data_IF_371373252202
#
_entry.id   IF_371373252202
#
_cell.length_a   1.000
_cell.length_b   1.000
_cell.length_c   1.000
_cell.angle_alpha   90.00
_cell.angle_beta   90.00
_cell.angle_gamma   90.00
#
_symmetry.space_group_name_H-M   'P 1'
#
loop_
_entity.id
_entity.type
_entity.pdbx_description
1 polymer ?
#
# COMPACT_ATOMS: atom_id res chain seq x y z
N UNK A 1 -8.30 -28.50 29.34
CA UNK A 1 -8.21 -28.82 27.87
C UNK A 1 -9.78 -28.18 27.39
N UNK A 2 -9.03 -26.76 27.25
CA UNK A 2 -10.13 -26.10 26.21
C UNK A 2 -10.03 -25.84 24.86
N UNK A 3 -10.56 -26.52 23.81
CA UNK A 3 -10.58 -26.04 22.76
C UNK A 3 -10.95 -25.16 21.92
N UNK A 4 -10.26 -23.59 21.72
CA UNK A 4 -10.76 -22.78 20.85
C UNK A 4 -10.83 -22.93 19.62
N UNK A 5 -11.67 -22.95 18.66
CA UNK A 5 -12.55 -23.10 17.69
C UNK A 5 -12.01 -21.74 16.91
N UNK A 6 -11.20 -21.38 16.31
CA UNK A 6 -11.05 -20.15 15.59
C UNK A 6 -11.77 -20.56 14.10
N UNK A 7 -12.55 -19.62 13.82
CA UNK A 7 -13.88 -19.47 12.48
C UNK A 7 -12.84 -18.60 11.89
N UNK A 8 -12.11 -19.35 10.82
CA UNK A 8 -11.83 -18.37 9.56
C UNK A 8 -12.46 -18.11 8.75
N UNK A 9 -13.10 -16.81 9.26
CA UNK A 9 -14.25 -16.38 8.06
C UNK A 9 -13.76 -15.66 6.74
N UNK A 10 -13.84 -16.80 5.93
CA UNK A 10 -13.47 -16.45 4.29
C UNK A 10 -14.24 -15.55 3.90
N UNK A 11 -14.27 -14.72 3.28
CA UNK A 11 -15.21 -13.40 2.97
C UNK A 11 -14.81 -13.95 1.64
N UNK A 12 -15.84 -14.53 0.80
CA UNK A 12 -15.60 -14.46 -0.55
C UNK A 12 -16.67 -13.76 -1.50
N UNK A 13 -16.18 -12.25 -1.92
CA UNK A 13 -16.71 -11.42 -2.74
C UNK A 13 -16.50 -11.77 -4.24
N UNK A 14 -17.78 -12.62 -4.48
CA UNK A 14 -18.45 -12.41 -5.74
C UNK A 14 -18.38 -11.51 -6.78
N UNK A 15 -17.99 -11.02 -7.21
CA UNK A 15 -18.16 -9.80 -8.46
C UNK A 15 -18.37 -10.61 -9.63
N UNK A 16 -19.58 -10.48 -10.19
CA UNK A 16 -20.00 -10.94 -11.22
C UNK A 16 -19.45 -10.05 -12.43
N UNK A 17 -19.09 -10.43 -13.13
CA UNK A 17 -18.43 -9.57 -14.45
C UNK A 17 -19.45 -9.79 -15.57
N UNK A 18 -20.53 -9.11 -15.77
CA UNK A 18 -21.40 -8.83 -16.82
C UNK A 18 -20.62 -8.23 -18.07
N UNK A 19 -20.05 -9.20 -18.99
CA UNK A 19 -19.47 -8.60 -20.34
C UNK A 19 -20.58 -9.08 -21.50
N UNK A 20 -20.57 -7.91 -21.70
CA UNK A 20 -21.61 -7.36 -22.89
C UNK A 20 -20.54 -7.01 -24.25
N UNK A 21 -21.13 -7.93 -24.92
CA UNK A 21 -20.19 -7.69 -26.27
C UNK A 21 -21.45 -6.72 -27.59
N UNK A 22 -21.05 -5.18 -27.65
CA UNK A 22 -21.78 -4.54 -28.52
C UNK A 22 -20.32 -4.12 -29.43
N UNK A 23 -20.58 -3.79 -30.40
CA UNK A 23 -19.23 -3.48 -31.66
C UNK A 23 -20.16 -1.69 -31.72
N UNK A 24 -19.28 -0.74 -31.84
CA UNK A 24 -20.26 0.74 -32.32
C UNK A 24 -18.86 1.66 -32.08
N UNK A 25 -18.11 2.08 -32.54
CA UNK A 25 -17.49 3.83 -32.21
C UNK A 25 -16.87 4.08 -30.92
N UNK A 26 -15.56 4.01 -31.35
CA UNK A 26 -14.33 4.22 -30.23
C UNK A 26 -14.58 5.24 -29.60
N UNK A 27 -15.41 5.85 -28.53
CA UNK A 27 -15.32 6.56 -27.76
C UNK A 27 -13.90 5.60 -26.51
N UNK A 28 -13.60 6.77 -25.91
CA UNK A 28 -12.34 5.46 -24.80
C UNK A 28 -13.63 4.78 -23.71
N UNK A 29 -13.07 3.80 -23.81
CA UNK A 29 -14.38 2.97 -22.92
C UNK A 29 -13.74 3.11 -21.46
N UNK A 30 -14.91 3.41 -20.34
CA UNK A 30 -14.99 3.20 -19.08
C UNK A 30 -14.12 2.26 -19.06
N UNK A 31 -12.58 1.81 -18.50
CA UNK A 31 -12.51 0.61 -18.03
C UNK A 31 -11.96 0.57 -16.50
N UNK A 32 -12.48 -0.45 -15.90
CA UNK A 32 -11.95 -1.07 -14.85
C UNK A 32 -10.62 -1.89 -14.74
N UNK A 33 -10.04 -1.68 -14.05
CA UNK A 33 -9.17 -2.54 -13.72
C UNK A 33 -8.84 -2.72 -12.12
N UNK A 34 -8.91 -4.24 -11.85
CA UNK A 34 -9.16 -4.43 -10.67
C UNK A 34 -8.26 -5.49 -10.20
N UNK A 35 -7.18 -5.31 -9.18
CA UNK A 35 -5.99 -6.66 -8.93
C UNK A 35 -6.29 -6.53 -7.11
N UNK A 36 -6.21 -8.03 -6.75
CA UNK A 36 -6.12 -8.33 -5.62
C UNK A 36 -5.07 -9.34 -6.00
N UNK A 37 -4.02 -8.78 -4.61
CA UNK A 37 -2.71 -9.46 -3.97
C UNK A 37 -3.40 -10.42 -2.64
N UNK A 38 -2.54 -11.35 -2.51
CA UNK A 38 -2.58 -12.33 -1.54
C UNK A 38 -0.82 -12.81 -1.16
N UNK A 39 -0.77 -12.83 0.62
CA UNK A 39 0.52 -13.35 0.80
C UNK A 39 0.18 -13.88 1.94
N UNK A 40 1.38 -15.24 2.11
CA UNK A 40 1.34 -15.77 3.61
C UNK A 40 2.56 -16.62 3.70
N UNK A 41 3.05 -16.43 5.17
CA UNK A 41 4.41 -17.03 5.54
C UNK A 41 3.86 -17.61 6.93
N UNK A 42 4.00 -19.00 6.74
CA UNK A 42 4.23 -19.77 8.10
C UNK A 42 5.42 -20.58 8.13
N UNK A 43 6.31 -20.39 9.63
CA UNK A 43 7.54 -20.81 10.11
C UNK A 43 7.17 -21.74 11.11
N UNK A 44 7.56 -22.77 11.16
CA UNK A 44 7.31 -23.62 12.46
C UNK A 44 9.03 -24.56 12.63
N UNK A 45 9.03 -24.82 13.91
CA UNK A 45 10.29 -25.26 14.50
C UNK A 45 11.01 -24.47 15.93
N UNK A 46 11.77 -24.04 15.32
CA UNK A 46 12.54 -23.64 16.86
C UNK A 46 12.05 -21.70 16.62
N UNK A 47 11.63 -21.34 15.65
CA UNK A 47 10.51 -19.98 15.54
C UNK A 47 9.62 -20.10 14.81
N UNK A 48 8.13 -19.79 15.73
CA UNK A 48 7.08 -20.29 15.19
C UNK A 48 6.99 -18.09 14.71
N UNK A 49 6.40 -18.24 13.10
CA UNK A 49 5.91 -16.89 12.64
C UNK A 49 4.96 -17.41 11.81
N UNK A 50 3.65 -16.35 12.21
CA UNK A 50 2.54 -16.40 11.11
C UNK A 50 2.58 -14.94 10.59
N UNK A 51 2.46 -14.85 9.02
CA UNK A 51 2.31 -13.85 8.82
C UNK A 51 1.34 -13.84 7.25
N UNK A 52 -0.26 -12.88 7.77
CA UNK A 52 -0.86 -12.59 5.95
C UNK A 52 -1.00 -10.82 5.59
N UNK A 53 -0.30 -10.80 4.82
CA UNK A 53 -0.91 -9.65 3.81
C UNK A 53 -1.51 -9.72 2.55
N UNK A 54 -2.83 -8.84 2.52
CA UNK A 54 -3.68 -8.77 1.77
C UNK A 54 -3.47 -7.54 0.89
N UNK A 55 -4.23 -6.81 -0.39
CA UNK A 55 -4.18 -5.66 -1.10
C UNK A 55 -5.15 -5.71 -2.18
N UNK A 56 -6.13 -5.05 -2.29
CA UNK A 56 -6.93 -4.39 -3.54
C UNK A 56 -6.57 -2.86 -3.92
N UNK A 57 -6.38 -3.12 -5.42
CA UNK A 57 -5.89 -1.85 -6.09
C UNK A 57 -6.95 -1.99 -7.44
N UNK A 58 -7.99 -1.02 -7.62
CA UNK A 58 -8.87 -0.71 -8.06
C UNK A 58 -9.02 0.95 -8.84
N UNK A 59 -8.24 0.13 -10.42
CA UNK A 59 -8.59 1.48 -11.33
C UNK A 59 -9.30 1.86 -11.95
N UNK A 60 -10.24 3.17 -12.20
CA UNK A 60 -11.30 3.43 -12.82
C UNK A 60 -10.98 4.45 -14.18
N UNK A 61 -10.90 4.24 -15.10
CA UNK A 61 -10.41 4.98 -16.35
C UNK A 61 -11.70 5.43 -16.98
N UNK A 62 -11.78 6.86 -17.05
CA UNK A 62 -12.79 7.77 -17.96
C UNK A 62 -12.03 8.54 -19.03
N UNK A 63 -12.90 8.98 -19.69
CA UNK A 63 -12.37 9.76 -21.07
C UNK A 63 -11.25 10.93 -20.35
N UNK A 64 -11.53 11.84 -19.06
CA UNK A 64 -10.48 12.93 -18.61
C UNK A 64 -10.00 12.52 -17.66
N UNK A 65 -10.74 11.47 -16.62
CA UNK A 65 -10.59 11.10 -15.32
C UNK A 65 -10.31 9.75 -14.91
N UNK A 66 -8.67 9.64 -13.97
CA UNK A 66 -7.84 8.12 -13.23
C UNK A 66 -8.34 8.24 -12.17
N UNK A 67 -9.12 7.42 -11.67
CA UNK A 67 -9.21 7.35 -9.97
C UNK A 67 -8.25 5.62 -9.89
N UNK A 68 -7.89 5.99 -8.83
CA UNK A 68 -7.19 4.87 -7.90
C UNK A 68 -7.85 4.46 -6.67
N UNK A 69 -8.42 3.78 -5.87
CA UNK A 69 -8.64 3.31 -4.72
C UNK A 69 -7.50 1.82 -4.50
N UNK A 70 -7.27 1.66 -3.03
CA UNK A 70 -6.27 0.87 -2.39
C UNK A 70 -7.10 0.40 -1.09
N UNK A 71 -6.61 -0.45 -1.40
CA UNK A 71 -7.07 -0.78 0.62
C UNK A 71 -5.81 -2.17 0.40
N UNK A 72 -5.15 -2.42 2.42
CA UNK A 72 -3.98 -3.48 2.16
C UNK A 72 -4.29 -3.63 4.02
N UNK A 73 -4.46 -4.81 3.84
CA UNK A 73 -4.00 -5.17 5.39
C UNK A 73 -2.95 -5.61 5.45
N UNK A 74 -1.50 -6.01 6.74
CA UNK A 74 -0.66 -6.65 7.17
C UNK A 74 -0.99 -6.93 8.64
N UNK A 75 -1.11 -8.51 8.59
CA UNK A 75 -1.17 -9.28 10.18
C UNK A 75 0.10 -10.03 10.52
N UNK A 76 0.84 -10.07 11.27
CA UNK A 76 1.81 -10.92 12.23
C UNK A 76 1.96 -11.55 13.51
N UNK A 77 2.01 -12.36 13.53
CA UNK A 77 2.62 -12.87 14.98
C UNK A 77 3.55 -14.02 14.59
N UNK A 78 4.66 -13.40 15.84
CA UNK A 78 5.57 -13.93 16.20
C UNK A 78 6.02 -14.89 17.76
N UNK A 79 6.36 -16.02 17.83
CA UNK A 79 6.45 -16.44 19.08
C UNK A 79 7.55 -15.91 20.05
N UNK A 80 7.51 -15.21 20.88
CA UNK A 80 8.49 -14.37 21.44
C UNK A 80 8.97 -14.96 22.97
N UNK A 81 9.88 -15.43 23.39
CA UNK A 81 10.71 -16.36 24.63
C UNK A 81 10.37 -15.34 25.77
N UNK A 82 9.16 -15.41 26.48
CA UNK A 82 9.48 -14.36 27.84
C UNK A 82 10.32 -14.80 28.90
N UNK A 83 10.70 -13.87 30.18
CA UNK A 83 11.76 -13.54 30.65
C UNK A 83 11.61 -15.07 31.41
N UNK A 84 10.17 -15.93 32.15
CA UNK A 84 10.63 -16.76 32.50
C UNK A 84 11.12 -18.35 31.94
N UNK A 85 11.50 -18.00 30.52
CA UNK A 85 11.68 -18.62 29.69
C UNK A 85 10.67 -19.47 28.80
N UNK A 86 9.07 -19.39 29.19
CA UNK A 86 7.92 -19.70 28.37
C UNK A 86 7.68 -18.80 27.00
N UNK A 87 7.51 -19.63 25.54
CA UNK A 87 6.73 -19.12 24.72
C UNK A 87 5.57 -18.62 24.73
N UNK A 88 5.56 -17.62 23.98
CA UNK A 88 3.86 -16.87 23.89
C UNK A 88 3.97 -16.14 22.39
N UNK A 89 2.66 -16.37 21.63
CA UNK A 89 2.65 -16.12 20.87
C UNK A 89 2.19 -14.64 20.90
N UNK A 90 2.84 -13.56 20.16
CA UNK A 90 2.25 -12.11 20.41
C UNK A 90 2.11 -11.40 18.73
N UNK A 91 1.17 -10.59 18.97
CA UNK A 91 0.77 -9.93 17.71
C UNK A 91 2.32 -8.82 17.53
N UNK A 92 3.00 -8.67 16.42
CA UNK A 92 4.11 -7.85 16.19
C UNK A 92 4.38 -7.32 14.96
N UNK A 93 2.92 -7.37 14.28
CA UNK A 93 2.86 -6.43 13.21
C UNK A 93 0.84 -6.33 13.12
N UNK A 94 0.47 -5.23 13.10
CA UNK A 94 -0.94 -5.30 12.75
C UNK A 94 -1.18 -3.96 11.83
N UNK A 95 -1.34 -3.52 10.58
CA UNK A 95 -1.67 -2.72 9.74
C UNK A 95 -2.31 -2.45 8.81
N UNK A 96 -3.83 -1.74 9.19
CA UNK A 96 -4.42 -1.56 7.84
C UNK A 96 -4.55 -0.16 7.05
N UNK A 97 -4.09 0.20 5.75
CA UNK A 97 -4.40 1.00 4.88
C UNK A 97 -5.25 1.34 3.83
N UNK A 98 -5.97 2.50 3.52
CA UNK A 98 -6.73 3.01 2.71
C UNK A 98 -6.39 4.02 2.00
N UNK A 99 -6.98 4.09 0.70
CA UNK A 99 -6.22 5.32 -0.22
C UNK A 99 -7.42 5.43 -0.96
N UNK A 100 -7.77 6.61 -1.44
CA UNK A 100 -8.35 7.11 -2.94
C UNK A 100 -7.49 8.44 -4.03
N UNK A 101 -7.36 8.14 -4.54
CA UNK A 101 -6.92 9.48 -5.59
C UNK A 101 -7.97 9.61 -7.07
N UNK A 102 -7.80 10.94 -7.16
CA UNK A 102 -8.98 11.28 -8.32
C UNK A 102 -8.37 12.48 -9.32
N UNK A 103 -7.52 12.22 -10.32
CA UNK A 103 -7.18 12.57 -10.97
C UNK A 103 -7.38 13.33 -12.08
N UNK A 104 -7.89 14.52 -12.80
CA UNK A 104 -8.31 15.14 -13.86
C UNK A 104 -7.15 15.02 -14.42
N UNK A 105 -7.13 14.66 -16.05
CA UNK A 105 -5.89 14.51 -17.17
C UNK A 105 -6.30 15.66 -17.66
N UNK A 106 -4.89 16.34 -18.13
CA UNK A 106 -4.91 17.56 -19.27
C UNK A 106 -4.76 17.59 -20.43
N UNK A 107 -5.21 18.74 -21.34
CA UNK A 107 -5.23 17.79 -22.83
C UNK A 107 -3.55 17.65 -23.28
N UNK A 108 -2.69 17.68 -22.47
CA UNK A 108 -1.45 17.38 -23.26
C UNK A 108 -0.67 15.45 -22.93
N UNK A 109 -1.62 15.10 -22.54
CA UNK A 109 -2.02 14.05 -22.26
C UNK A 109 -0.69 13.34 -21.18
N UNK A 110 -0.29 13.93 -20.47
CA UNK A 110 1.10 13.57 -20.05
C UNK A 110 0.87 13.94 -19.10
N UNK A 111 -0.01 15.33 -18.48
CA UNK A 111 0.37 15.37 -16.96
C UNK A 111 -1.27 15.82 -16.51
N UNK A 112 -1.35 16.13 -15.11
CA UNK A 112 -3.11 15.59 -14.31
C UNK A 112 -2.79 16.29 -13.80
N UNK A 113 -3.99 16.78 -12.97
CA UNK A 113 -4.28 17.73 -11.52
C UNK A 113 -5.12 16.74 -10.77
N UNK A 114 -4.35 16.57 -9.45
CA UNK A 114 -4.98 15.41 -8.44
C UNK A 114 -5.56 16.10 -7.53
N UNK A 115 -6.11 15.01 -7.02
CA UNK A 115 -6.94 15.11 -5.17
C UNK A 115 -6.31 13.47 -4.36
N UNK A 116 -5.85 13.94 -3.71
CA UNK A 116 -5.90 12.12 -3.05
C UNK A 116 -5.76 12.20 -1.33
N UNK A 117 -6.57 11.48 -0.59
CA UNK A 117 -6.42 10.82 0.20
C UNK A 117 -6.01 9.40 0.90
N UNK A 118 -5.45 9.73 2.05
CA UNK A 118 -5.23 8.16 2.55
C UNK A 118 -5.75 8.33 3.89
N UNK A 119 -5.71 7.16 4.65
CA UNK A 119 -5.82 6.83 5.95
C UNK A 119 -4.93 5.30 6.50
N UNK A 120 -4.02 5.29 7.81
CA UNK A 120 -3.20 4.72 7.97
C UNK A 120 -3.68 4.34 9.71
N UNK A 121 -3.92 2.81 9.73
CA UNK A 121 -3.75 2.44 11.11
C UNK A 121 -2.88 1.62 11.18
N UNK A 122 -1.90 1.78 11.74
CA UNK A 122 -0.40 1.27 11.97
C UNK A 122 -0.41 0.85 14.32
N UNK A 123 -0.29 -0.35 14.36
CA UNK A 123 -0.94 -0.74 16.24
C UNK A 123 0.59 -0.59 16.51
N UNK A 124 1.45 -0.86 15.75
CA UNK A 124 2.99 -0.59 16.12
C UNK A 124 4.00 -0.11 15.16
N UNK A 125 3.50 1.18 14.04
CA UNK A 125 3.85 2.30 13.87
C UNK A 125 4.43 3.66 14.58
N UNK A 126 5.00 4.59 14.53
CA UNK A 126 5.64 5.53 14.65
C UNK A 126 4.17 6.42 14.57
N UNK A 127 3.25 6.41 14.36
CA UNK A 127 1.80 6.70 14.05
C UNK A 127 0.77 5.92 14.57
N UNK A 128 0.02 5.56 15.51
CA UNK A 128 -0.90 5.02 15.34
C UNK A 128 -2.22 4.48 14.38
N UNK A 129 -2.42 6.26 13.75
CA UNK A 129 -3.27 6.73 13.08
C UNK A 129 -2.62 7.56 12.13
N UNK A 130 -2.83 8.07 10.93
CA UNK A 130 -2.42 8.78 10.09
C UNK A 130 -3.01 9.12 8.63
N UNK A 131 -3.92 10.13 9.39
CA UNK A 131 -4.67 10.29 7.84
C UNK A 131 -4.08 11.51 7.12
N UNK A 132 -4.06 11.66 5.40
CA UNK A 132 -3.79 12.65 4.76
C UNK A 132 -4.57 13.39 3.76
N UNK A 133 -4.82 14.24 3.58
CA UNK A 133 -5.31 15.05 2.26
C UNK A 133 -4.07 15.53 1.57
N UNK A 134 -4.16 15.53 -0.37
CA UNK A 134 -3.69 16.47 -0.66
C UNK A 134 -3.99 17.07 -2.28
N UNK A 135 -3.89 17.90 -2.94
CA UNK A 135 -3.85 18.36 -4.14
C UNK A 135 -2.94 18.79 -4.84
N UNK A 136 -2.74 18.20 -6.28
CA UNK A 136 -1.02 19.19 -6.89
C UNK A 136 -1.42 18.71 -8.30
N UNK A 137 -0.17 19.00 -8.74
CA UNK A 137 0.04 18.56 -9.98
C UNK A 137 0.81 17.06 -10.02
N UNK A 138 0.77 15.94 -11.29
CA UNK A 138 1.29 14.92 -11.85
C UNK A 138 1.64 15.17 -12.83
N UNK A 139 2.84 14.56 -13.21
CA UNK A 139 3.49 14.34 -14.74
C UNK A 139 3.78 13.14 -15.27
N UNK A 140 3.75 12.66 -16.54
CA UNK A 140 4.25 11.89 -16.75
C UNK A 140 5.78 12.15 -17.67
N UNK A 141 7.12 11.46 -17.17
CA UNK A 141 8.48 11.89 -17.49
C UNK A 141 8.57 11.44 -18.16
N UNK A 142 8.67 9.91 -18.61
CA UNK A 142 8.86 8.64 -19.35
C UNK A 142 7.35 8.16 -19.51
N UNK A 143 7.09 8.00 -21.12
CA UNK A 143 6.07 7.25 -21.77
C UNK A 143 6.68 6.64 -23.21
N UNK A 144 7.50 4.93 -22.82
CA UNK A 144 7.28 4.31 -23.12
C UNK A 144 6.53 3.23 -23.13
N UNK A 145 6.83 1.87 -24.49
CA UNK A 145 5.27 0.78 -24.19
C UNK A 145 6.32 0.29 -23.36
N UNK A 146 7.16 -0.37 -22.91
CA UNK A 146 7.98 -1.07 -21.78
C UNK A 146 8.57 -0.28 -20.55
N UNK A 147 8.54 1.17 -20.45
CA UNK A 147 9.41 1.78 -19.47
C UNK A 147 8.17 3.38 -18.82
N UNK A 148 7.61 3.28 -17.85
CA UNK A 148 6.98 4.51 -17.67
C UNK A 148 7.75 5.35 -16.05
N UNK A 149 7.68 6.35 -16.14
CA UNK A 149 7.94 7.24 -15.00
C UNK A 149 6.72 8.38 -14.69
N UNK A 150 6.30 7.94 -13.46
CA UNK A 150 5.44 9.22 -13.21
C UNK A 150 5.78 9.70 -12.42
N UNK A 151 5.46 10.78 -11.79
CA UNK A 151 5.73 11.97 -10.48
C UNK A 151 4.52 12.81 -9.98
N UNK A 152 4.64 13.46 -9.00
CA UNK A 152 3.68 14.23 -8.77
C UNK A 152 3.84 14.75 -7.18
N UNK A 153 3.31 15.98 -7.36
CA UNK A 153 3.90 16.90 -6.05
C UNK A 153 2.10 17.59 -5.64
N UNK A 154 2.63 18.33 -4.53
CA UNK A 154 1.08 18.93 -4.09
C UNK A 154 1.08 19.31 -2.61
N UNK A 155 0.51 20.69 -2.15
CA UNK A 155 0.82 20.77 -0.56
C UNK A 155 -0.79 19.96 -0.45
N UNK A 156 -0.30 19.89 1.14
CA UNK A 156 -1.45 18.87 1.83
C UNK A 156 -1.59 18.86 3.40
N UNK A 157 -2.33 18.67 4.01
CA UNK A 157 -2.54 18.31 4.86
C UNK A 157 -2.77 17.16 6.00
N UNK A 158 -2.21 16.68 7.16
CA UNK A 158 -2.45 15.33 7.84
C UNK A 158 -2.60 15.81 9.29
N UNK A 159 -2.91 14.59 9.50
CA UNK A 159 -3.64 14.37 11.12
C UNK A 159 -3.15 13.07 11.62
N UNK A 160 -2.82 12.90 12.95
CA UNK A 160 -1.33 12.21 12.83
C UNK A 160 -2.31 11.40 14.96
N UNK A 161 -2.10 10.61 14.87
CA UNK A 161 -2.41 9.96 16.65
C UNK A 161 -0.33 9.41 16.66
N UNK A 162 0.13 10.13 17.22
CA UNK A 162 1.75 9.90 17.28
C UNK A 162 2.05 9.23 18.22
N UNK A 163 2.98 7.97 18.52
CA UNK A 163 3.16 7.37 19.68
C UNK A 163 4.64 8.12 20.45
N UNK A 164 4.19 8.63 21.41
CA UNK A 164 5.36 9.16 22.57
C UNK A 164 6.20 8.21 23.21
N UNK A 165 5.18 7.33 23.90
CA UNK A 165 5.54 6.43 24.70
C UNK A 165 4.73 5.11 24.84
N UNK A 166 5.50 4.14 24.21
CA UNK A 166 4.63 2.92 23.70
C UNK A 166 4.30 2.11 25.00
N UNK A 167 4.96 2.23 25.97
CA UNK A 167 5.15 1.52 27.55
C UNK A 167 3.94 1.80 28.19
N UNK A 168 3.70 3.11 28.29
CA UNK A 168 2.36 3.85 28.60
C UNK A 168 1.89 4.15 27.98
N UNK A 169 1.39 4.18 26.59
CA UNK A 169 0.52 4.03 25.98
C UNK A 169 0.04 5.85 25.33
N UNK A 170 1.26 6.49 25.78
CA UNK A 170 0.70 7.86 25.82
C UNK A 170 0.95 8.21 24.24
N UNK A 171 -0.21 8.45 23.94
CA UNK A 171 -0.46 8.99 22.19
C UNK A 171 -0.73 10.63 22.27
N UNK A 172 0.08 11.81 21.46
CA UNK A 172 0.39 12.71 21.11
C UNK A 172 -0.94 13.19 19.55
N UNK A 173 -1.45 13.87 19.38
CA UNK A 173 -2.37 14.55 18.29
C UNK A 173 -1.98 15.18 17.33
N UNK A 174 -0.97 15.33 16.54
CA UNK A 174 -0.28 15.88 16.03
C UNK A 174 -1.12 16.50 14.11
N UNK A 175 -1.09 17.46 14.05
CA UNK A 175 -2.14 17.65 12.87
C UNK A 175 -1.06 18.88 11.92
N UNK A 176 -0.87 18.99 10.77
CA UNK A 176 -0.26 20.67 9.94
C UNK A 176 0.07 20.30 8.64
N UNK A 177 0.28 21.28 7.50
CA UNK A 177 0.74 21.31 6.64
C UNK A 177 1.87 20.59 6.24
N UNK A 178 1.57 19.92 4.81
CA UNK A 178 2.37 18.93 4.28
C UNK A 178 2.92 19.53 3.30
N UNK A 179 3.52 19.16 2.52
CA UNK A 179 4.16 18.95 0.98
C UNK A 179 4.38 17.50 0.95
N UNK A 180 3.31 16.88 -0.19
CA UNK A 180 3.35 15.21 -0.64
C UNK A 180 3.87 15.18 -2.54
N UNK A 181 4.69 14.46 -2.33
CA UNK A 181 5.78 14.09 -3.36
C UNK A 181 5.29 12.30 -3.61
N UNK A 182 5.52 11.94 -5.07
CA UNK A 182 5.26 10.62 -5.10
C UNK A 182 6.01 10.48 -6.89
N UNK A 183 6.51 9.18 -6.85
CA UNK A 183 7.04 8.92 -8.18
C UNK A 183 7.15 7.12 -8.22
N UNK A 184 6.45 7.04 -9.43
CA UNK A 184 6.28 5.56 -9.75
C UNK A 184 7.04 5.42 -11.33
N UNK A 185 8.26 4.35 -10.60
CA UNK A 185 8.89 3.84 -12.18
C UNK A 185 8.25 2.66 -12.40
N UNK A 186 7.60 2.26 -13.57
CA UNK A 186 7.41 0.70 -14.04
C UNK A 186 8.20 0.53 -15.52
N UNK A 187 8.75 -0.67 -15.31
CA UNK A 187 9.60 -1.13 -16.10
C UNK A 187 9.56 -3.04 -16.46
N UNK A 188 8.58 -3.23 -17.72
CA UNK A 188 8.52 -4.62 -19.01
C UNK A 188 9.70 -4.39 -19.13
N UNK A 189 10.91 -5.52 -18.38
CA UNK A 189 12.13 -5.68 -19.04
C UNK A 189 12.10 -6.64 -19.77
N UNK A 190 11.09 -7.68 -19.66
CA UNK A 190 10.58 -8.93 -20.61
C UNK A 190 9.27 -9.18 -20.83
N UNK A 191 8.64 -9.62 -21.71
CA UNK A 191 7.07 -9.92 -21.44
C UNK A 191 6.40 -10.59 -20.18
N UNK A 192 7.14 -11.12 -19.47
CA UNK A 192 6.66 -12.08 -18.22
C UNK A 192 7.20 -11.08 -17.01
N UNK A 193 8.14 -10.53 -17.14
CA UNK A 193 8.46 -9.33 -16.01
C UNK A 193 8.37 -8.07 -16.08
N UNK A 194 8.22 -7.61 -14.84
CA UNK A 194 7.85 -6.16 -14.49
C UNK A 194 8.51 -5.78 -13.22
N UNK A 195 9.17 -4.51 -13.42
CA UNK A 195 9.98 -4.00 -11.93
C UNK A 195 9.07 -3.14 -11.71
N UNK A 196 8.93 -2.95 -10.50
CA UNK A 196 8.34 -1.50 -10.01
C UNK A 196 8.80 -1.11 -8.89
N UNK A 197 8.84 0.64 -9.17
CA UNK A 197 9.49 1.46 -7.77
C UNK A 197 8.74 2.68 -8.07
N UNK A 198 8.16 2.68 -6.37
CA UNK A 198 7.50 3.49 -5.99
C UNK A 198 8.28 4.40 -4.66
N UNK A 199 7.95 5.30 -5.03
CA UNK A 199 8.38 6.44 -3.81
C UNK A 199 7.36 7.26 -3.52
N UNK A 200 7.81 7.55 -2.06
CA UNK A 200 6.78 8.52 -1.65
C UNK A 200 7.56 9.43 -0.21
N UNK A 201 7.27 10.89 -0.14
CA UNK A 201 7.52 11.48 0.75
C UNK A 201 7.02 12.88 1.14
N UNK A 202 6.09 12.67 2.32
CA UNK A 202 5.28 13.67 3.08
C UNK A 202 6.18 14.59 4.00
N UNK A 203 6.64 15.50 3.81
CA UNK A 203 7.04 16.88 4.57
C UNK A 203 6.63 17.75 5.30
N UNK A 204 6.42 17.65 6.36
CA UNK A 204 6.10 18.66 7.10
C UNK A 204 6.96 19.39 8.17
N UNK A 205 6.69 19.88 9.32
CA UNK A 205 7.69 21.17 9.69
C UNK A 205 8.03 20.30 10.64
N UNK A 206 7.60 19.30 11.77
CA UNK A 206 8.16 18.34 12.65
C UNK A 206 8.76 16.86 12.10
N UNK A 207 7.90 16.00 11.24
CA UNK A 207 8.28 15.26 10.63
C UNK A 207 8.08 15.12 8.98
N UNK A 208 9.31 14.18 8.79
CA UNK A 208 9.28 13.56 7.50
C UNK A 208 9.06 12.47 7.00
N UNK A 209 7.59 11.71 6.55
CA UNK A 209 7.71 10.47 6.24
C UNK A 209 7.87 10.36 4.87
N UNK A 210 9.20 9.17 4.85
CA UNK A 210 9.43 8.25 3.75
C UNK A 210 8.70 7.06 3.25
N UNK A 211 8.44 6.64 2.38
CA UNK A 211 7.88 5.56 1.65
C UNK A 211 8.54 4.94 -0.07
N UNK A 212 9.49 3.64 0.53
CA UNK A 212 9.77 3.10 -0.82
C UNK A 212 8.60 1.83 -0.55
N UNK A 213 8.66 1.57 -1.90
CA UNK A 213 8.31 0.15 -2.50
C UNK A 213 9.00 -0.29 -3.77
N UNK A 214 9.64 -1.34 -3.26
CA UNK A 214 10.49 -2.08 -4.82
C UNK A 214 9.61 -3.32 -4.80
N UNK A 215 9.76 -3.40 -6.26
CA UNK A 215 8.49 -5.06 -6.81
C UNK A 215 9.17 -5.34 -7.60
N UNK A 216 9.13 -6.53 -7.67
CA UNK A 216 9.13 -7.55 -8.75
C UNK A 216 7.85 -8.62 -9.62
N UNK A 217 7.35 -8.71 -10.36
CA UNK A 217 6.48 -8.88 -10.52
C UNK A 217 6.63 -10.26 -11.92
N UNK A 218 6.32 -11.41 -11.87
CA UNK A 218 6.60 -12.58 -12.90
C UNK A 218 4.97 -13.38 -13.20
N UNK A 219 4.51 -12.99 -14.67
CA UNK A 219 3.63 -13.77 -14.75
C UNK A 219 3.34 -15.22 -15.07
N UNK A 220 3.05 -15.63 -14.20
CA UNK A 220 1.97 -17.09 -14.06
C UNK A 220 1.26 -17.94 -15.15
N UNK A 221 0.34 -16.78 -15.33
CA UNK A 221 -0.99 -16.89 -16.23
C UNK A 221 -1.27 -15.61 -16.85
N UNK A 222 -2.58 -15.53 -17.76
CA UNK A 222 -2.99 -13.48 -18.32
C UNK A 222 -3.32 -13.41 -16.96
N UNK A 223 -4.06 -13.97 -16.05
CA UNK A 223 -4.42 -13.05 -15.00
C UNK A 223 -3.69 -13.68 -13.05
N UNK A 224 -2.74 -14.05 -13.53
CA UNK A 224 -1.89 -14.29 -12.19
C UNK A 224 -0.65 -14.11 -12.33
N UNK A 225 -0.16 -13.50 -11.32
CA UNK A 225 1.27 -13.32 -11.19
C UNK A 225 2.08 -13.46 -9.58
N UNK A 226 2.92 -13.87 -9.78
CA UNK A 226 3.73 -13.93 -8.28
C UNK A 226 4.44 -12.33 -8.38
N UNK A 227 4.36 -11.49 -7.30
CA UNK A 227 5.45 -10.51 -7.15
C UNK A 227 6.17 -10.46 -5.72
N UNK A 228 7.18 -10.34 -5.91
CA UNK A 228 8.29 -9.98 -4.83
C UNK A 228 8.41 -8.95 -4.67
N UNK A 229 8.08 -8.51 -2.81
CA UNK A 229 8.69 -6.98 -3.47
C UNK A 229 9.55 -6.48 -1.85
N UNK A 230 9.65 -5.44 -1.45
CA UNK A 230 10.79 -4.23 -0.16
C UNK A 230 9.66 -3.49 -0.28
N UNK A 231 9.67 -2.98 0.99
CA UNK A 231 8.80 -2.05 1.67
C UNK A 231 9.80 -1.46 2.44
N UNK A 232 9.99 0.10 2.51
CA UNK A 232 10.63 1.10 3.58
C UNK A 232 9.96 1.89 4.25
N UNK A 233 9.43 2.30 5.12
CA UNK A 233 8.92 3.20 5.49
C UNK A 233 10.14 3.76 6.78
N UNK A 234 9.90 4.98 6.59
CA UNK A 234 10.83 5.94 7.40
C UNK A 234 10.37 7.37 7.82
N UNK A 235 10.31 7.38 9.07
CA UNK A 235 9.53 8.65 9.83
C UNK A 235 10.91 8.95 10.40
N UNK A 236 11.29 11.03 10.45
CA UNK A 236 12.17 11.03 11.45
C UNK A 236 12.03 11.79 12.17
N UNK A 237 10.56 11.78 12.74
CA UNK A 237 10.46 12.07 13.72
C UNK A 237 9.77 10.70 15.12
N UNK A 238 10.06 10.20 15.91
CA UNK A 238 9.89 8.81 16.04
C UNK A 238 9.71 9.21 18.03
N UNK A 239 9.18 8.15 18.53
CA UNK A 239 9.70 8.30 20.32
C UNK A 239 11.28 7.79 20.24
N UNK A 240 11.75 8.22 21.37
CA UNK A 240 13.33 7.36 21.91
C UNK A 240 13.31 6.10 22.08
N UNK A 241 12.25 5.31 22.08
CA UNK A 241 12.03 3.95 21.84
C UNK A 241 11.90 3.00 20.59
N UNK A 242 11.71 4.02 19.99
CA UNK A 242 11.04 3.51 18.84
C UNK A 242 12.20 3.99 17.52
N UNK A 243 12.11 2.53 16.42
CA UNK A 243 12.96 3.00 15.12
C UNK A 243 12.59 3.85 14.24
N UNK A 244 12.60 4.73 13.53
CA UNK A 244 12.06 5.51 12.44
C UNK A 244 11.73 4.51 11.62
N UNK A 245 12.68 3.45 11.22
CA UNK A 245 12.61 2.59 9.83
C UNK A 245 11.71 1.56 10.36
N UNK A 246 10.90 0.77 9.68
CA UNK A 246 10.15 -0.13 9.36
C UNK A 246 10.46 -0.75 8.08
N UNK A 247 10.71 -2.18 7.77
CA UNK A 247 11.20 -2.56 6.52
C UNK A 247 10.38 -4.23 6.50
N UNK A 248 9.84 -4.48 5.62
CA UNK A 248 8.82 -5.40 4.83
C UNK A 248 9.59 -6.37 3.62
N UNK A 249 9.74 -7.28 3.54
CA UNK A 249 9.40 -8.15 2.26
C UNK A 249 8.71 -8.93 2.41
N UNK A 250 7.82 -8.86 0.92
CA UNK A 250 6.62 -10.01 0.77
C UNK A 250 6.84 -10.34 -0.26
N UNK A 251 5.94 -11.63 -0.66
CA UNK A 251 5.59 -12.39 -1.45
C UNK A 251 4.35 -12.59 -1.83
N UNK A 252 3.98 -12.46 -2.75
CA UNK A 252 2.68 -12.19 -3.21
C UNK A 252 2.02 -12.56 -4.41
N UNK A 253 0.83 -13.86 -4.48
CA UNK A 253 0.60 -13.88 -5.84
C UNK A 253 -1.12 -13.37 -6.01
N UNK A 254 -0.84 -12.83 -7.28
CA UNK A 254 -1.53 -11.12 -7.63
C UNK A 254 -2.54 -11.80 -8.53
N UNK A 255 -3.56 -11.49 -8.47
CA UNK A 255 -5.12 -11.75 -9.32
C UNK A 255 -5.62 -10.45 -9.87
N UNK A 256 -5.53 -10.54 -11.46
CA UNK A 256 -6.26 -9.64 -12.14
C UNK A 256 -7.27 -10.09 -12.76
N UNK A 257 -8.51 -9.40 -12.44
CA UNK A 257 -10.17 -9.61 -13.10
C UNK A 257 -10.01 -8.81 -14.35
#
# INVERSE_FOLDING_TARGET
>A
MKMYTTAAAGVLLAVAASSSLAQGELKPEKTWEVSAELGAIRTTGNTETESFNGKIDVVHRMENWKNQYIASALYKNDQVEQDDGTEQTETTAEKYFASAKSAYLLADEFSNLFVYGSHTHDEFGAYRKYTTVSAGYGARFIKRESLTLDAEIGPGYFWGDKVEDEDNDIIVKEEGFMVRTAAELKWAFTDNATFNQKLGAEVAEDNTRYVSDTSLSTKISDRMQMKVGYTVNHDTDVADDKEGTDTTTYINLVYNF
#
